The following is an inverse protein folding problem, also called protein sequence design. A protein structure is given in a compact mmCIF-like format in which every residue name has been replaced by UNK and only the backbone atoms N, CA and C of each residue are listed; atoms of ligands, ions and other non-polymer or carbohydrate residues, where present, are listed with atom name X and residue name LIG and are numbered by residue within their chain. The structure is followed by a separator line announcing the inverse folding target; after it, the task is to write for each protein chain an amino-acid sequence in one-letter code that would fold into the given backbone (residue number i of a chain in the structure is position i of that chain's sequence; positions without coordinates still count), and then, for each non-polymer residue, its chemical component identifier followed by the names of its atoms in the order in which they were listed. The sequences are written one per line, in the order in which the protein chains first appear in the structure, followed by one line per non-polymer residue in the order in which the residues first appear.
data_IF_076845243001
#
_entry.id   IF_076845243001
#
_cell.length_a   1.000
_cell.length_b   1.000
_cell.length_c   1.000
_cell.angle_alpha   90.00
_cell.angle_beta   90.00
_cell.angle_gamma   90.00
#
_symmetry.space_group_name_H-M   'P 1'
#
loop_
_entity.id
_entity.type
_entity.pdbx_description
1 polymer ?
#
# COMPACT_ATOMS: atom_id res chain seq x y z
N UNK A 1 -21.62 6.43 -15.09
CA UNK A 1 -21.69 6.52 -12.95
C UNK A 1 -19.92 6.44 -12.85
N UNK A 2 -19.84 7.10 -11.88
CA UNK A 2 -18.38 7.19 -11.11
C UNK A 2 -18.88 7.31 -9.60
N UNK A 3 -17.68 6.21 -9.06
CA UNK A 3 -17.17 6.52 -7.30
C UNK A 3 -16.66 6.89 -7.06
N UNK A 4 -16.60 7.58 -5.89
CA UNK A 4 -15.36 8.86 -5.47
C UNK A 4 -15.17 7.82 -3.84
N UNK A 5 -13.62 7.75 -3.41
CA UNK A 5 -12.93 7.28 -2.79
C UNK A 5 -11.90 8.41 -2.45
N UNK A 6 -12.52 8.63 -0.83
CA UNK A 6 -11.74 9.91 -0.36
C UNK A 6 -10.84 8.69 0.59
N UNK A 7 -9.07 9.32 0.92
CA UNK A 7 -8.48 8.69 1.89
C UNK A 7 -7.51 9.95 2.78
N UNK A 8 -7.36 9.29 3.87
CA UNK A 8 -6.32 10.28 4.79
C UNK A 8 -5.23 9.75 4.59
N UNK A 9 -4.75 8.92 4.05
CA UNK A 9 -3.51 8.06 4.04
C UNK A 9 -3.14 7.69 6.07
N UNK A 10 -4.43 8.20 6.60
CA UNK A 10 -4.26 7.56 8.33
C UNK A 10 -4.53 6.75 8.41
N UNK A 11 -4.09 5.58 9.30
CA UNK A 11 -5.08 4.73 10.12
C UNK A 11 -6.30 4.96 10.68
N UNK A 12 -7.33 4.69 10.44
CA UNK A 12 -8.32 4.85 11.39
C UNK A 12 -8.31 3.95 13.13
N UNK A 13 -7.08 3.46 13.15
CA UNK A 13 -7.14 2.85 14.47
C UNK A 13 -6.09 3.25 15.38
N UNK A 14 -5.76 3.21 16.49
CA UNK A 14 -4.46 4.08 17.31
C UNK A 14 -3.17 3.09 16.40
N UNK A 15 -1.75 3.88 16.04
CA UNK A 15 -0.74 3.12 15.57
C UNK A 15 0.43 4.02 16.24
N UNK A 16 1.35 3.10 16.23
CA UNK A 16 2.41 3.27 17.37
C UNK A 16 3.32 2.92 15.70
N UNK A 17 5.16 3.92 16.45
CA UNK A 17 6.06 3.18 15.56
C UNK A 17 6.92 2.29 15.13
N UNK A 18 5.94 1.49 14.27
CA UNK A 18 6.83 0.06 14.74
C UNK A 18 7.55 -0.39 13.73
N UNK A 19 8.09 0.76 12.22
CA UNK A 19 9.34 0.43 11.71
C UNK A 19 9.72 2.15 12.00
N UNK A 20 11.23 2.30 11.18
CA UNK A 20 11.35 4.04 10.63
C UNK A 20 10.46 4.86 10.13
N UNK A 21 9.29 4.06 9.17
CA UNK A 21 7.82 5.00 8.95
C UNK A 21 7.07 5.10 9.06
N UNK A 22 6.89 6.36 8.99
CA UNK A 22 5.25 6.91 9.90
C UNK A 22 3.98 7.51 8.96
N UNK A 23 3.08 7.43 9.15
CA UNK A 23 1.94 7.28 8.25
C UNK A 23 2.03 9.48 8.46
N UNK A 24 1.88 9.52 7.30
CA UNK A 24 1.69 11.48 7.23
C UNK A 24 -0.12 11.29 6.76
N UNK A 25 -0.66 12.68 7.01
CA UNK A 25 -2.11 12.55 7.32
C UNK A 25 -1.97 13.33 6.30
N UNK A 26 -2.63 13.03 4.85
CA UNK A 26 -2.94 13.65 3.78
C UNK A 26 -4.65 13.71 3.46
N UNK A 27 -4.66 14.28 2.42
CA UNK A 27 -6.31 13.78 1.93
C UNK A 27 -6.10 13.96 0.36
N UNK A 28 -6.58 12.26 -0.29
CA UNK A 28 -6.55 12.64 -1.86
C UNK A 28 -7.87 12.11 -1.85
N UNK A 29 -8.37 12.15 -3.14
CA UNK A 29 -9.85 11.97 -3.64
C UNK A 29 -9.73 10.94 -5.05
N UNK A 30 -9.78 9.86 -5.26
CA UNK A 30 -9.98 9.10 -6.13
C UNK A 30 -11.44 8.67 -6.99
N UNK A 31 -11.71 9.19 -8.26
CA UNK A 31 -12.89 9.43 -8.67
C UNK A 31 -12.72 8.21 -9.74
N UNK A 32 -13.46 7.17 -9.80
CA UNK A 32 -13.60 6.13 -10.54
C UNK A 32 -14.60 5.51 -11.20
N UNK A 33 -14.19 4.69 -12.30
CA UNK A 33 -15.73 3.71 -13.29
C UNK A 33 -16.45 3.31 -12.22
N UNK A 34 -17.82 3.45 -11.97
CA UNK A 34 -18.61 3.02 -11.26
C UNK A 34 -18.75 0.93 -11.27
N UNK A 35 -18.39 0.63 -12.64
CA UNK A 35 -17.96 -0.74 -12.74
C UNK A 35 -16.28 -0.61 -13.32
N UNK A 36 -15.45 -0.81 -12.69
CA UNK A 36 -13.96 -1.06 -13.15
C UNK A 36 -13.30 -2.18 -14.00
N UNK A 37 -12.98 -2.21 -15.13
CA UNK A 37 -12.57 -3.22 -15.58
C UNK A 37 -11.02 -3.66 -15.90
N UNK A 38 -10.88 -4.48 -16.21
CA UNK A 38 -9.34 -5.26 -16.22
C UNK A 38 -8.62 -4.54 -17.20
N UNK A 39 -8.00 -4.20 -17.53
CA UNK A 39 -7.35 -3.25 -18.46
C UNK A 39 -5.69 -4.38 -19.06
N UNK A 40 -6.11 -5.16 -20.09
CA UNK A 40 -4.76 -6.03 -20.24
C UNK A 40 -3.53 -5.48 -20.62
N UNK A 41 -3.51 -4.25 -21.19
CA UNK A 41 -2.51 -3.42 -21.38
C UNK A 41 -1.48 -2.22 -20.51
N UNK A 42 -2.64 -2.08 -19.66
CA UNK A 42 -2.26 -1.39 -18.64
C UNK A 42 -1.48 -2.70 -17.38
N UNK A 43 -0.66 -3.24 -17.51
CA UNK A 43 0.43 -3.69 -16.63
C UNK A 43 1.84 -3.17 -16.07
N UNK A 44 1.79 -3.77 -15.08
CA UNK A 44 2.77 -3.18 -13.71
C UNK A 44 3.42 -4.93 -13.54
N UNK A 45 5.41 -4.02 -13.64
CA UNK A 45 5.65 -5.21 -12.79
C UNK A 45 6.39 -5.00 -11.21
N UNK A 46 6.05 -5.02 -10.13
CA UNK A 46 6.13 -4.70 -8.82
C UNK A 46 7.31 -6.03 -8.56
N UNK A 47 7.67 -6.80 -9.37
CA UNK A 47 8.78 -7.62 -8.13
C UNK A 47 9.99 -7.00 -7.80
N UNK A 48 10.81 -5.82 -8.50
CA UNK A 48 11.32 -5.11 -7.71
C UNK A 48 11.09 -3.30 -7.67
N UNK A 49 9.86 -3.60 -7.55
CA UNK A 49 9.41 -1.86 -6.97
C UNK A 49 8.38 -1.82 -6.00
N UNK A 50 8.50 -1.05 -5.29
CA UNK A 50 7.53 -0.79 -4.05
C UNK A 50 6.90 0.68 -4.33
N UNK A 51 6.09 1.10 -3.19
CA UNK A 51 5.25 1.57 -3.37
C UNK A 51 3.54 1.40 -3.25
N UNK A 52 2.64 2.31 -3.29
CA UNK A 52 1.01 2.42 -3.57
C UNK A 52 0.61 2.05 -4.92
N UNK A 53 0.01 0.49 -5.01
CA UNK A 53 -0.65 0.23 -6.18
C UNK A 53 -1.94 -0.01 -6.12
N UNK A 54 -2.64 0.68 -4.97
CA UNK A 54 -4.29 1.06 -5.45
C UNK A 54 -5.03 1.31 -4.12
N UNK A 55 -5.92 1.37 -4.19
CA UNK A 55 -6.45 1.98 -2.89
C UNK A 55 -8.03 0.99 -3.10
N UNK A 56 -8.67 0.66 -2.13
CA UNK A 56 -9.67 0.14 -1.78
C UNK A 56 -11.03 0.83 -1.50
N UNK A 57 -12.17 0.44 -1.59
CA UNK A 57 -13.44 1.66 -1.68
C UNK A 57 -13.62 2.21 -0.32
N UNK A 58 -12.81 1.03 0.87
CA UNK A 58 -12.83 1.89 1.78
C UNK A 58 -11.96 2.75 2.53
N UNK A 59 -11.05 3.33 1.50
CA UNK A 59 -9.97 4.33 1.03
C UNK A 59 -8.70 3.98 2.17
N UNK A 60 -8.94 2.52 2.13
CA UNK A 60 -7.03 1.85 2.48
C UNK A 60 -6.07 1.74 1.26
N UNK A 61 -4.79 1.67 1.32
CA UNK A 61 -4.18 1.55 0.49
C UNK A 61 -3.45 0.32 0.69
N UNK A 62 -3.66 -0.24 -1.01
CA UNK A 62 -2.81 -1.20 -1.60
C UNK A 62 -1.10 -1.59 -1.86
N UNK A 63 0.12 -1.52 -0.92
CA UNK A 63 1.03 -1.94 -1.19
C UNK A 63 2.02 -2.82 -1.84
N UNK A 64 2.75 -2.80 -3.08
CA UNK A 64 3.75 -3.86 -3.82
C UNK A 64 4.15 -4.68 -2.54
N UNK A 65 3.91 -5.87 -3.06
CA UNK A 65 4.95 -6.54 -2.43
C UNK A 65 6.33 -6.50 -2.06
N UNK A 66 7.27 -5.95 -3.10
CA UNK A 66 7.96 -5.37 -3.04
C UNK A 66 9.26 -4.93 -1.68
N UNK A 67 9.74 -5.54 -0.66
CA UNK A 67 10.66 -5.21 0.49
C UNK A 67 11.90 -4.66 0.45
N UNK A 68 12.30 -4.13 -1.15
CA UNK A 68 13.12 -3.12 -0.96
C UNK A 68 14.35 -4.01 -1.62
N UNK A 69 15.38 -3.51 -2.09
CA UNK A 69 16.82 -4.27 -2.63
C UNK A 69 17.15 -5.00 -1.74
N UNK A 70 17.44 -4.61 -0.59
CA UNK A 70 18.06 -5.80 -0.04
C UNK A 70 17.42 -7.40 0.14
N UNK A 71 16.40 -7.05 -0.01
CA UNK A 71 15.55 -8.13 0.33
C UNK A 71 15.39 -9.11 -1.14
N UNK A 72 15.85 -8.48 -2.51
CA UNK A 72 15.85 -8.92 -3.66
C UNK A 72 14.13 -8.85 -4.33
N UNK A 73 14.00 -9.67 -5.34
CA UNK A 73 12.78 -9.73 -6.23
C UNK A 73 11.59 -10.81 -5.65
N UNK A 74 10.69 -9.90 -5.16
CA UNK A 74 9.32 -10.27 -4.94
C UNK A 74 8.66 -11.35 -5.48
N UNK A 75 9.36 -12.53 -6.16
CA UNK A 75 8.57 -13.14 -6.81
C UNK A 75 7.84 -14.20 -6.32
N UNK A 76 7.80 -14.59 -4.99
CA UNK A 76 7.18 -15.64 -4.48
C UNK A 76 6.27 -14.60 -2.83
N UNK A 77 5.83 -15.50 -2.00
CA UNK A 77 5.31 -15.34 -0.88
C UNK A 77 6.70 -14.89 0.07
N UNK A 78 7.61 -15.63 0.42
CA UNK A 78 8.76 -16.29 0.69
C UNK A 78 9.70 -14.84 0.65
N UNK A 79 9.50 -14.02 -0.66
CA UNK A 79 10.35 -13.14 -0.69
C UNK A 79 9.78 -11.48 -0.72
N UNK A 80 8.08 -11.79 -0.04
CA UNK A 80 7.32 -10.49 -0.09
C UNK A 80 7.19 -9.96 1.22
N UNK A 81 7.42 -8.32 1.14
CA UNK A 81 7.46 -7.71 2.19
C UNK A 81 6.72 -8.30 3.72
N UNK A 82 5.60 -8.57 3.36
CA UNK A 82 4.37 -9.10 4.49
C UNK A 82 5.27 -10.43 4.83
N UNK A 83 6.21 -10.97 4.81
CA UNK A 83 7.01 -12.60 5.03
C UNK A 83 8.24 -12.15 5.86
N UNK A 84 8.75 -11.33 4.75
CA UNK A 84 10.24 -10.59 4.92
C UNK A 84 9.85 -9.57 6.37
N UNK A 85 9.14 -8.61 6.28
CA UNK A 85 9.10 -7.52 7.11
C UNK A 85 8.35 -8.43 8.76
N UNK A 86 7.78 -9.02 8.55
CA UNK A 86 6.69 -9.79 9.41
C UNK A 86 6.38 -8.96 10.54
N UNK A 87 6.92 -8.83 11.57
CA UNK A 87 6.34 -8.50 13.16
C UNK A 87 6.60 -6.65 13.11
N UNK A 88 6.33 -6.01 11.50
CA UNK A 88 6.81 -4.67 11.70
C UNK A 88 5.20 -4.09 10.99
N UNK A 89 4.29 -4.94 10.83
CA UNK A 89 2.95 -4.17 10.58
C UNK A 89 2.23 -4.00 11.98
N UNK A 90 1.45 -2.75 12.06
CA UNK A 90 0.40 -2.50 13.06
C UNK A 90 -0.38 -3.80 13.72
N UNK A 91 -0.76 -3.35 14.54
CA UNK A 91 -1.96 -4.57 15.11
C UNK A 91 -3.18 -4.83 13.90
N UNK A 92 -3.54 -4.02 12.89
CA UNK A 92 -4.79 -4.65 11.91
C UNK A 92 -4.05 -4.35 10.53
N UNK A 93 -2.73 -4.57 10.55
CA UNK A 93 -1.61 -5.50 8.94
C UNK A 93 -1.59 -4.28 8.48
N UNK A 94 -1.47 -2.62 9.63
CA UNK A 94 -1.06 -1.61 8.76
C UNK A 94 0.65 -1.60 7.97
N UNK A 95 1.23 -1.10 7.30
CA UNK A 95 2.49 -0.79 6.98
C UNK A 95 2.62 1.11 6.49
N UNK A 96 3.27 2.18 7.38
CA UNK A 96 3.44 3.38 6.70
C UNK A 96 4.73 3.35 6.09
N UNK A 97 4.79 4.07 4.91
CA UNK A 97 5.14 4.30 3.31
C UNK A 97 5.99 5.43 3.74
N UNK A 98 5.98 6.48 4.73
CA UNK A 98 6.66 7.91 4.41
C UNK A 98 7.94 8.27 5.65
N UNK A 99 8.93 8.46 5.28
CA UNK A 99 10.07 9.07 6.50
C UNK A 99 10.44 10.49 6.37
N UNK A 100 9.39 11.36 5.43
CA UNK A 100 9.16 12.53 5.85
C UNK A 100 8.05 13.11 6.14
N UNK A 101 7.38 14.00 6.52
CA UNK A 101 6.15 14.89 6.66
C UNK A 101 5.73 15.73 5.57
#
# INVERSE_FOLDING_TARGET
SSRVITTSFCPNHPWKNITPNYPVKGQTVYTVPANPQYDTVATADLTAKGGMVGVLFSGVMLFSPYAGKAAGAATSFTTSAPYIEGGTFDMCGGHASSTTS
#
